data_IF_744216894796
#
_entry.id   IF_744216894796
#
_cell.length_a   1.000
_cell.length_b   1.000
_cell.length_c   1.000
_cell.angle_alpha   90.00
_cell.angle_beta   90.00
_cell.angle_gamma   90.00
#
_symmetry.space_group_name_H-M   'P 1'
#
loop_
_entity.id
_entity.type
_entity.pdbx_description
1 polymer ?
#
# COMPACT_ATOMS: atom_id res chain seq x y z
N UNK A 1 -10.86 19.46 -11.22
CA UNK A 1 -11.16 18.34 -10.76
C UNK A 1 -10.89 16.92 -11.11
N UNK A 2 -11.08 16.54 -12.36
CA UNK A 2 -11.39 15.23 -12.10
C UNK A 2 -9.79 14.91 -13.04
N UNK A 3 -9.00 15.90 -13.20
CA UNK A 3 -7.66 15.96 -13.72
C UNK A 3 -6.89 15.55 -13.22
N UNK A 4 -7.25 16.23 -11.89
CA UNK A 4 -6.00 16.33 -10.86
C UNK A 4 -5.83 15.26 -9.99
N UNK A 5 -6.81 14.89 -9.61
CA UNK A 5 -7.75 13.49 -9.18
C UNK A 5 -6.45 12.49 -9.72
N UNK A 6 -6.55 12.58 -10.84
CA UNK A 6 -6.67 11.44 -12.12
C UNK A 6 -4.68 11.86 -12.21
N UNK A 7 -4.10 13.08 -11.86
CA UNK A 7 -2.20 13.52 -11.67
C UNK A 7 -2.29 12.71 -10.51
N UNK A 8 -2.68 12.60 -9.40
CA UNK A 8 -2.22 11.98 -8.46
C UNK A 8 -3.12 10.46 -7.93
N UNK A 9 -4.09 9.98 -8.71
CA UNK A 9 -4.07 8.32 -8.89
C UNK A 9 -2.64 7.82 -9.80
N UNK A 10 -2.06 8.30 -10.96
CA UNK A 10 -1.07 7.93 -11.53
C UNK A 10 0.35 8.05 -10.48
N UNK A 11 0.45 9.07 -9.80
CA UNK A 11 1.43 8.88 -8.70
C UNK A 11 1.33 8.08 -7.89
N UNK A 12 0.04 7.68 -7.46
CA UNK A 12 -0.24 6.19 -6.77
C UNK A 12 0.05 5.10 -7.55
N UNK A 13 -0.15 4.95 -8.62
CA UNK A 13 -0.11 4.25 -9.80
C UNK A 13 1.71 3.77 -10.18
N UNK A 14 2.21 4.98 -10.22
CA UNK A 14 4.15 4.56 -10.14
C UNK A 14 4.63 4.12 -8.75
N UNK A 15 3.93 4.91 -7.36
CA UNK A 15 4.22 3.84 -6.40
C UNK A 15 4.25 2.65 -6.17
N UNK A 16 2.88 2.29 -6.47
CA UNK A 16 2.33 1.02 -6.64
C UNK A 16 3.47 -0.26 -7.75
N UNK A 17 4.03 0.63 -8.85
CA UNK A 17 4.67 0.16 -9.63
C UNK A 17 6.05 0.02 -8.70
N UNK A 18 6.93 1.09 -8.33
CA UNK A 18 7.56 1.40 -7.34
C UNK A 18 7.57 -0.13 -6.52
N UNK A 19 6.62 -0.25 -5.85
CA UNK A 19 6.54 -1.36 -4.70
C UNK A 19 6.93 -2.81 -4.88
N UNK A 20 5.65 -2.97 -5.66
CA UNK A 20 4.96 -4.42 -6.07
C UNK A 20 5.89 -4.88 -6.98
N UNK A 21 6.40 -4.43 -8.09
CA UNK A 21 7.34 -4.71 -9.10
C UNK A 21 8.49 -5.87 -8.73
N UNK A 22 8.74 -5.61 -7.88
CA UNK A 22 10.36 -6.10 -7.92
C UNK A 22 9.97 -7.76 -6.93
N UNK A 23 8.98 -8.20 -6.72
CA UNK A 23 7.68 -9.24 -6.26
C UNK A 23 7.53 -10.55 -7.64
N UNK A 24 7.53 -9.54 -8.64
CA UNK A 24 7.42 -10.12 -10.02
C UNK A 24 8.65 -10.81 -10.65
N UNK A 25 9.82 -9.92 -10.54
CA UNK A 25 11.28 -10.37 -11.09
C UNK A 25 12.08 -10.46 -9.97
N UNK A 26 12.03 -10.87 -9.00
CA UNK A 26 12.88 -11.40 -8.25
C UNK A 26 13.97 -12.28 -8.00
N UNK A 27 13.45 -13.19 -8.93
CA UNK A 27 14.08 -14.34 -9.36
C UNK A 27 15.27 -14.37 -10.37
N UNK A 28 14.69 -12.97 -11.35
CA UNK A 28 15.27 -12.66 -12.24
C UNK A 28 16.78 -11.69 -11.93
N UNK A 29 15.95 -10.71 -11.15
CA UNK A 29 17.33 -9.64 -10.25
C UNK A 29 18.26 -10.88 -9.31
N UNK A 30 18.03 -11.76 -8.81
CA UNK A 30 18.74 -12.52 -7.73
C UNK A 30 19.38 -13.44 -8.69
N UNK A 31 19.42 -13.98 -10.03
CA UNK A 31 20.42 -14.70 -11.07
C UNK A 31 21.32 -13.36 -11.22
N UNK A 32 20.64 -12.44 -11.89
CA UNK A 32 21.67 -11.24 -12.89
C UNK A 32 22.44 -10.79 -11.94
N UNK A 33 22.15 -10.88 -10.61
CA UNK A 33 22.91 -9.78 -9.51
C UNK A 33 23.95 -11.28 -8.82
N UNK A 34 24.04 -12.52 -9.18
CA UNK A 34 24.67 -13.37 -8.73
C UNK A 34 24.35 -13.89 -7.04
N UNK A 35 23.11 -13.32 -6.37
CA UNK A 35 22.79 -13.21 -5.01
C UNK A 35 21.43 -14.29 -4.93
N UNK A 36 21.55 -14.64 -3.65
CA UNK A 36 20.27 -15.80 -2.70
C UNK A 36 18.85 -15.29 -3.43
N UNK A 37 18.06 -15.65 -3.64
CA UNK A 37 16.50 -15.36 -3.66
C UNK A 37 16.22 -14.95 -2.45
N UNK A 38 16.72 -15.34 -0.89
CA UNK A 38 16.69 -14.55 0.61
C UNK A 38 17.29 -13.52 0.31
N UNK A 39 18.59 -12.91 -0.11
CA UNK A 39 19.06 -12.24 -0.69
C UNK A 39 18.38 -11.09 -1.21
N UNK A 40 18.44 -11.04 -2.24
CA UNK A 40 17.04 -10.34 -3.33
C UNK A 40 15.73 -9.61 -2.46
N UNK A 41 15.27 -10.80 -1.71
CA UNK A 41 14.32 -10.52 -0.64
C UNK A 41 15.08 -9.10 0.45
N UNK A 42 15.41 -8.60 0.45
CA UNK A 42 15.83 -7.42 1.17
C UNK A 42 15.65 -6.08 0.35
N UNK A 43 15.70 -6.51 -0.92
CA UNK A 43 15.33 -5.13 -2.09
C UNK A 43 13.69 -5.05 -1.33
N UNK A 44 12.71 -5.70 -0.86
CA UNK A 44 11.84 -5.23 -0.50
C UNK A 44 11.77 -4.41 0.23
N UNK A 45 12.33 -5.19 1.43
CA UNK A 45 12.58 -4.89 3.32
C UNK A 45 13.27 -2.97 3.04
N UNK A 46 14.46 -3.22 2.43
CA UNK A 46 14.78 -1.74 2.27
C UNK A 46 13.98 -0.91 1.69
N UNK A 47 13.22 -1.40 0.75
CA UNK A 47 12.03 -0.27 0.64
C UNK A 47 11.10 0.23 1.25
N UNK A 48 11.11 -1.08 2.57
CA UNK A 48 9.63 -0.56 3.28
C UNK A 48 10.88 0.29 4.59
N UNK A 49 11.96 0.52 4.73
CA UNK A 49 12.81 1.04 5.72
C UNK A 49 12.54 2.41 4.76
N UNK A 50 13.01 2.71 3.90
CA UNK A 50 12.46 4.07 2.63
C UNK A 50 11.48 4.48 3.36
N UNK A 51 10.06 3.56 3.34
CA UNK A 51 8.94 4.26 3.53
C UNK A 51 8.72 4.92 5.18
N UNK A 52 9.29 4.00 5.79
CA UNK A 52 9.17 4.44 7.38
C UNK A 52 9.80 6.13 7.44
N UNK A 53 11.75 5.67 6.55
CA UNK A 53 12.53 7.21 6.76
C UNK A 53 11.59 8.20 5.81
N UNK A 54 10.86 8.09 5.34
CA UNK A 54 10.44 8.91 4.30
C UNK A 54 9.60 10.12 5.16
N UNK A 55 8.77 9.91 6.16
CA UNK A 55 8.07 10.06 6.82
C UNK A 55 8.57 11.18 7.57
N UNK A 56 9.96 11.30 7.93
CA UNK A 56 10.86 12.34 8.51
C UNK A 56 10.92 13.16 7.69
N UNK A 57 10.85 12.60 6.78
CA UNK A 57 11.28 13.72 5.60
C UNK A 57 10.14 15.10 5.35
N UNK A 58 8.73 14.37 5.86
CA UNK A 58 7.70 15.55 5.82
C UNK A 58 7.63 16.62 6.50
N UNK A 59 8.20 16.42 7.94
CA UNK A 59 8.94 17.22 8.37
C UNK A 59 9.65 18.85 8.25
N UNK A 60 10.42 18.53 7.90
CA UNK A 60 11.10 19.69 7.06
C UNK A 60 10.43 19.82 5.68
N UNK A 61 9.66 19.04 5.11
CA UNK A 61 9.07 19.80 3.89
C UNK A 61 7.53 20.72 4.17
N UNK A 62 7.03 20.72 5.81
CA UNK A 62 5.57 21.17 6.06
C UNK A 62 5.68 22.81 5.51
N UNK A 63 6.60 23.40 5.35
CA UNK A 63 6.63 25.04 5.00
C UNK A 63 6.43 25.39 3.63
N UNK A 64 6.37 24.23 2.46
CA UNK A 64 6.17 24.09 1.55
C UNK A 64 4.78 23.68 0.73
N UNK A 65 4.81 24.23 -0.42
CA UNK A 65 3.19 24.19 -0.73
C UNK A 65 3.02 22.86 -0.98
N UNK A 66 1.87 21.96 -0.83
CA UNK A 66 1.77 20.73 -1.26
C UNK A 66 2.22 20.14 -2.65
N UNK A 67 1.83 21.11 -3.71
CA UNK A 67 2.02 20.82 -4.90
C UNK A 67 3.62 20.57 -5.38
N UNK A 68 4.84 21.34 -4.30
CA UNK A 68 6.16 21.63 -4.83
C UNK A 68 6.29 20.29 -4.16
N UNK A 69 6.04 19.53 -2.87
CA UNK A 69 6.45 18.68 -2.23
C UNK A 69 5.62 17.42 -3.31
N UNK A 70 4.73 17.31 -3.80
CA UNK A 70 4.63 16.08 -4.73
C UNK A 70 5.28 16.40 -5.93
N UNK A 71 5.64 17.21 -6.27
CA UNK A 71 6.55 17.05 -7.43
C UNK A 71 8.23 16.87 -6.85
N UNK A 72 8.26 17.01 -6.04
CA UNK A 72 10.03 16.70 -5.45
C UNK A 72 9.90 15.27 -5.31
N UNK A 73 8.75 14.48 -4.23
CA UNK A 73 8.80 13.66 -4.07
C UNK A 73 8.54 12.54 -5.03
N UNK A 74 8.21 12.63 -6.01
CA UNK A 74 7.65 12.27 -7.79
C UNK A 74 9.23 12.14 -8.57
N UNK A 75 9.91 13.13 -7.98
CA UNK A 75 11.52 13.21 -8.63
C UNK A 75 12.16 12.74 -8.14
N UNK A 76 11.92 12.37 -6.58
CA UNK A 76 12.66 11.17 -6.11
C UNK A 76 12.42 9.68 -6.48
N UNK A 77 10.81 9.14 -6.71
CA UNK A 77 10.46 8.12 -7.47
C UNK A 77 11.21 8.02 -8.92
N UNK A 78 11.65 8.75 -9.46
CA UNK A 78 12.33 9.11 -10.95
C UNK A 78 13.67 8.89 -10.90
N UNK A 79 14.18 9.27 -10.06
CA UNK A 79 15.55 9.28 -9.45
C UNK A 79 16.29 7.39 -8.96
N UNK A 80 15.48 6.93 -8.18
CA UNK A 80 15.27 5.25 -8.00
C UNK A 80 15.48 5.16 -8.95
N UNK A 81 14.14 5.14 -9.75
CA UNK A 81 14.40 4.50 -11.01
C UNK A 81 15.13 4.42 -11.68
N UNK A 82 15.76 5.46 -12.35
CA UNK A 82 17.02 5.70 -12.97
C UNK A 82 17.65 4.82 -12.38
N UNK A 83 18.42 5.11 -11.07
CA UNK A 83 19.40 4.70 -10.38
C UNK A 83 19.37 2.80 -10.50
N UNK A 84 18.17 2.22 -10.36
CA UNK A 84 17.41 0.85 -10.45
C UNK A 84 18.26 0.17 -12.16
N UNK A 85 17.74 1.12 -12.88
CA UNK A 85 17.52 0.72 -14.04
C UNK A 85 19.35 0.41 -14.51
N UNK A 86 20.12 1.42 -14.08
CA UNK A 86 21.02 1.57 -14.40
C UNK A 86 22.08 0.46 -13.36
N UNK A 87 21.63 0.15 -12.58
CA UNK A 87 22.46 -0.60 -11.44
C UNK A 87 23.54 -1.46 -12.11
N UNK A 88 25.22 -1.52 -11.56
CA UNK A 88 25.30 -2.70 -12.00
C UNK A 88 25.76 -3.64 -10.72
N UNK A 89 25.30 -3.55 -9.77
CA UNK A 89 25.65 -3.98 -8.26
C UNK A 89 24.47 -4.03 -7.54
N UNK A 90 24.35 -5.09 -6.72
CA UNK A 90 23.07 -4.86 -5.87
C UNK A 90 23.19 -4.42 -4.87
N UNK A 91 24.52 -3.72 -3.87
CA UNK A 91 24.53 -2.89 -3.51
C UNK A 91 23.85 -1.50 -3.89
N UNK A 92 24.10 -1.38 -5.01
CA UNK A 92 23.48 0.46 -5.67
C UNK A 92 22.00 -0.13 -6.42
N UNK A 93 21.53 -1.15 -6.14
CA UNK A 93 20.11 -1.37 -6.60
C UNK A 93 19.25 -1.24 -4.81
N UNK A 94 20.03 -1.75 -3.89
CA UNK A 94 19.44 -1.30 -2.36
C UNK A 94 19.40 -0.12 -2.36
N UNK A 95 20.08 0.49 -2.42
CA UNK A 95 20.16 2.06 -2.33
C UNK A 95 18.76 2.60 -3.16
N UNK A 96 19.10 2.66 -4.38
CA UNK A 96 17.80 2.92 -5.11
C UNK A 96 16.52 2.61 -4.97
N UNK A 97 16.41 1.39 -4.33
CA UNK A 97 15.43 1.01 -3.61
C UNK A 97 15.05 1.77 -2.24
N UNK A 98 15.65 1.93 -1.47
CA UNK A 98 15.63 2.69 -0.39
C UNK A 98 15.56 4.08 -0.60
N UNK A 99 15.54 4.91 -1.99
CA UNK A 99 15.60 6.12 -2.32
C UNK A 99 14.05 6.16 -2.92
N UNK A 100 13.42 5.04 -3.61
CA UNK A 100 11.77 4.96 -4.15
C UNK A 100 11.11 4.63 -3.09
N UNK A 101 11.29 4.52 -2.08
CA UNK A 101 10.81 3.92 -0.79
C UNK A 101 10.62 5.74 0.36
N UNK A 102 11.15 6.32 0.31
CA UNK A 102 11.80 7.11 1.10
C UNK A 102 9.84 8.20 0.22
N UNK A 103 9.66 8.43 -0.97
CA UNK A 103 8.59 9.44 -1.33
C UNK A 103 7.53 8.86 -1.10
N UNK A 104 6.67 7.53 -0.59
CA UNK A 104 6.00 6.56 -0.93
C UNK A 104 5.34 7.18 0.35
N UNK A 105 4.99 7.27 1.61
CA UNK A 105 4.15 7.69 3.00
C UNK A 105 4.44 9.65 2.77
N UNK A 106 5.01 9.80 2.14
CA UNK A 106 4.97 11.71 2.08
C UNK A 106 4.72 11.64 1.22
N UNK A 107 4.30 10.93 0.11
CA UNK A 107 3.14 11.50 -1.29
C UNK A 107 1.66 11.47 -0.73
N UNK A 108 1.43 10.41 -0.08
CA UNK A 108 0.09 9.70 0.54
C UNK A 108 -0.29 10.13 1.52
N UNK A 109 0.50 11.07 1.96
CA UNK A 109 0.18 12.38 3.17
C UNK A 109 -0.01 13.55 2.51
N UNK A 110 0.91 13.87 1.92
CA UNK A 110 0.09 15.49 1.00
C UNK A 110 -0.56 15.09 0.14
N UNK A 111 -0.39 13.85 -0.45
CA UNK A 111 -2.05 13.86 -1.82
C UNK A 111 -3.22 14.15 -1.23
N UNK A 112 -3.31 13.10 -0.03
CA UNK A 112 -4.84 12.91 1.25
C UNK A 112 -5.19 14.88 0.71
N UNK A 113 -4.25 15.38 1.21
CA UNK A 113 -4.45 16.72 1.50
C UNK A 113 -4.82 17.52 0.63
N UNK A 114 -4.49 17.62 -0.72
CA UNK A 114 -4.95 17.73 -2.09
C UNK A 114 -5.84 17.15 -2.62
N UNK A 115 -6.12 15.87 -2.54
CA UNK A 115 -6.98 15.43 -2.96
C UNK A 115 -8.41 16.01 -2.14
N UNK A 116 -8.78 16.02 -0.67
CA UNK A 116 -9.65 16.43 -0.03
C UNK A 116 -10.24 17.83 -0.53
N UNK A 117 -9.21 19.01 -0.70
CA UNK A 117 -9.13 20.41 -0.94
C UNK A 117 -9.70 20.29 -2.33
N UNK A 118 -9.88 19.59 -3.40
CA UNK A 118 -10.48 19.05 -4.38
C UNK A 118 -11.73 18.85 -4.22
N UNK A 119 -12.17 17.78 -3.17
CA UNK A 119 -13.17 17.01 -2.92
C UNK A 119 -14.71 18.41 -3.21
N UNK A 120 -15.47 17.71 -3.78
CA UNK A 120 -17.07 18.71 -3.58
C UNK A 120 -16.78 18.10 -1.69
N UNK A 121 -17.87 19.01 -0.73
CA UNK A 121 -18.31 18.55 0.41
C UNK A 121 -18.93 17.51 0.61
N UNK A 122 -18.65 16.97 1.48
CA UNK A 122 -19.04 15.38 2.14
C UNK A 122 -18.63 14.22 0.99
N UNK A 123 -17.46 14.60 0.49
CA UNK A 123 -16.89 13.54 -0.74
C UNK A 123 -15.69 13.40 -0.71
N UNK A 124 -14.79 13.51 0.70
CA UNK A 124 -13.44 13.29 1.14
C UNK A 124 -13.11 12.36 0.92
N UNK A 125 -13.79 11.09 1.62
CA UNK A 125 -13.10 9.89 1.06
C UNK A 125 -13.10 9.27 -0.46
N UNK A 126 -14.20 9.81 -1.10
CA UNK A 126 -13.83 9.54 -2.42
C UNK A 126 -13.08 9.77 -3.19
N UNK A 127 -12.45 11.23 -2.92
CA UNK A 127 -11.71 12.25 -3.31
C UNK A 127 -10.43 11.08 -3.06
N UNK A 128 -9.95 10.63 -1.83
CA UNK A 128 -8.80 9.83 -1.29
C UNK A 128 -8.61 8.34 -2.38
N UNK A 129 -9.90 8.15 -2.42
CA UNK A 129 -10.38 6.60 -2.81
C UNK A 129 -9.71 6.70 -4.64
N UNK A 130 -9.91 8.00 -5.59
CA UNK A 130 -9.83 8.36 -6.09
C UNK A 130 -8.66 7.88 -6.21
N UNK A 131 -7.82 9.05 -5.20
CA UNK A 131 -6.14 8.94 -5.54
C UNK A 131 -5.43 7.67 -5.24
N UNK A 132 -6.02 7.09 -4.02
CA UNK A 132 -5.53 5.73 -3.66
C UNK A 132 -5.45 4.79 -4.79
N UNK A 133 -6.41 4.57 -6.21
CA UNK A 133 -6.94 3.88 -7.10
C UNK A 133 -5.76 3.77 -7.96
N UNK A 134 -4.78 4.05 -7.71
CA UNK A 134 -3.03 3.84 -8.64
C UNK A 134 -2.74 2.35 -8.32
N UNK A 135 -2.68 2.49 -6.64
CA UNK A 135 -2.28 1.21 -6.17
C UNK A 135 -2.64 -0.44 -6.82
N UNK A 136 -4.24 -0.26 -6.30
CA UNK A 136 -4.88 -1.54 -6.78
C UNK A 136 -4.61 -1.65 -8.27
N UNK A 137 -4.75 -0.79 -9.20
CA UNK A 137 -4.65 -0.51 -10.87
C UNK A 137 -3.07 -0.77 -11.32
N UNK A 138 -2.09 -0.52 -10.38
CA UNK A 138 -0.62 -0.88 -10.54
C UNK A 138 -0.49 -2.46 -10.49
N UNK A 139 -1.21 -3.23 -9.35
CA UNK A 139 -1.20 -4.58 -8.94
C UNK A 139 -1.95 -5.39 -9.88
N UNK A 140 -2.93 -4.63 -10.50
CA UNK A 140 -3.65 -5.46 -11.52
C UNK A 140 -2.74 -5.81 -13.05
N UNK A 141 -2.66 -4.44 -12.97
CA UNK A 141 -2.01 -4.48 -14.76
C UNK A 141 -0.76 -4.19 -14.83
N UNK A 142 0.27 -3.48 -14.04
CA UNK A 142 1.66 -2.84 -14.31
C UNK A 142 2.31 -3.81 -13.64
N UNK A 143 2.18 -4.25 -12.42
CA UNK A 143 2.75 -5.58 -11.95
C UNK A 143 2.80 -6.88 -13.22
N UNK A 144 1.51 -7.64 -13.50
CA UNK A 144 2.13 -8.32 -14.36
C UNK A 144 2.25 -8.05 -15.21
N UNK A 145 2.38 -6.68 -16.01
CA UNK A 145 3.54 -6.33 -17.41
C UNK A 145 4.04 -5.93 -17.15
N UNK A 146 5.01 -5.59 -16.30
CA UNK A 146 6.07 -5.51 -16.08
C UNK A 146 7.30 -6.76 -15.93
N UNK A 147 6.04 -7.72 -14.94
CA UNK A 147 6.95 -8.88 -15.00
C UNK A 147 7.26 -9.91 -16.31
N UNK A 148 6.13 -9.79 -17.04
CA UNK A 148 5.74 -10.03 -18.75
C UNK A 148 7.50 -9.33 -19.18
N UNK A 149 7.54 -8.77 -19.23
CA UNK A 149 8.86 -7.08 -20.07
C UNK A 149 9.89 -7.68 -19.51
N UNK A 150 10.13 -8.20 -18.22
CA UNK A 150 11.35 -8.35 -17.53
C UNK A 150 11.72 -9.66 -17.85
N UNK A 151 10.87 -10.83 -18.05
CA UNK A 151 11.13 -12.57 -19.03
C UNK A 151 11.44 -12.27 -20.52
N UNK A 152 11.01 -11.32 -20.98
CA UNK A 152 10.61 -11.17 -22.07
C UNK A 152 12.38 -10.42 -22.95
N UNK A 153 12.59 -9.37 -22.03
CA UNK A 153 14.05 -8.86 -22.53
C UNK A 153 14.87 -8.83 -20.90
N UNK A 154 14.16 -8.08 -19.87
CA UNK A 154 15.15 -7.74 -18.79
C UNK A 154 14.37 -7.36 -17.86
N UNK A 155 14.90 -7.33 -16.57
CA UNK A 155 14.83 -7.41 -15.24
C UNK A 155 14.85 -5.63 -15.10
N UNK A 156 15.28 -4.93 -15.48
CA UNK A 156 15.66 -3.47 -15.76
C UNK A 156 14.33 -2.91 -16.52
N UNK A 157 13.92 -3.10 -17.20
CA UNK A 157 12.50 -2.67 -18.03
C UNK A 157 11.49 -2.26 -17.02
N UNK A 158 11.24 -2.88 -16.42
CA UNK A 158 9.93 -2.58 -15.69
C UNK A 158 10.67 -1.12 -14.60
N UNK A 159 11.78 -0.79 -14.02
CA UNK A 159 12.20 0.06 -14.02
C UNK A 159 12.47 1.54 -14.81
N UNK A 160 12.47 1.04 -15.83
CA UNK A 160 13.00 2.40 -17.11
C UNK A 160 10.92 2.59 -17.19
N UNK A 161 10.23 1.30 -17.44
CA UNK A 161 8.27 2.08 -17.16
C UNK A 161 8.15 2.62 -15.56
N UNK A 162 9.04 2.79 -14.90
CA UNK A 162 8.45 3.55 -13.34
C UNK A 162 9.07 4.65 -13.98
N UNK A 163 10.51 5.06 -14.54
CA UNK A 163 10.80 6.14 -15.07
C UNK A 163 9.84 7.28 -15.81
N UNK A 164 9.40 6.56 -17.01
CA UNK A 164 7.84 7.11 -18.51
C UNK A 164 7.02 7.55 -16.96
N UNK A 165 6.54 6.61 -16.25
CA UNK A 165 5.47 6.73 -15.99
C UNK A 165 5.73 8.00 -14.68
N UNK A 166 7.23 7.72 -14.20
CA UNK A 166 7.32 9.01 -13.22
C UNK A 166 7.52 10.57 -13.53
N UNK A 167 7.49 10.61 -14.76
CA UNK A 167 7.89 12.02 -15.63
C UNK A 167 6.62 12.45 -16.05
N UNK A 168 5.78 10.96 -16.78
CA UNK A 168 3.93 11.88 -16.94
C UNK A 168 3.56 11.86 -15.98
N UNK A 169 3.70 11.73 -14.81
CA UNK A 169 3.15 12.23 -13.78
C UNK A 169 4.10 13.13 -12.88
N UNK A 170 5.00 13.38 -13.10
CA UNK A 170 5.25 15.15 -13.21
C UNK A 170 4.85 16.02 -13.56
N UNK A 171 4.89 15.77 -14.40
CA UNK A 171 4.09 16.49 -16.16
C UNK A 171 2.55 17.26 -15.48
N UNK A 172 1.89 16.34 -15.66
CA UNK A 172 0.08 15.90 -15.31
C UNK A 172 0.06 16.35 -13.52
N UNK A 173 1.16 16.36 -12.75
CA UNK A 173 0.98 17.12 -11.41
C UNK A 173 1.08 18.66 -11.88
N UNK A 174 2.33 19.19 -12.43
CA UNK A 174 2.68 20.36 -12.78
C UNK A 174 1.43 20.87 -13.38
N UNK A 175 1.04 20.42 -14.12
CA UNK A 175 -0.36 21.03 -15.34
C UNK A 175 -1.68 20.92 -14.52
N UNK A 176 -2.79 19.73 -13.87
CA UNK A 176 -3.43 19.38 -13.48
C UNK A 176 -3.65 19.77 -12.17
N UNK A 177 -2.71 19.86 -10.89
CA UNK A 177 -2.59 19.90 -9.64
C UNK A 177 -2.66 20.92 -9.17
N UNK A 178 -4.17 21.92 -8.69
CA UNK A 178 -3.97 23.19 -8.14
C UNK A 178 -2.79 23.58 -6.85
N UNK A 179 -2.59 24.71 -7.09
CA UNK A 179 -1.22 25.21 -6.11
C UNK A 179 -2.01 25.68 -5.05
N UNK A 180 -2.26 24.49 -3.77
CA UNK A 180 -2.98 24.81 -2.84
C UNK A 180 -1.96 25.48 -2.04
N UNK A 181 -2.38 26.72 -0.82
CA UNK A 181 -1.83 27.06 -0.15
C UNK A 181 -0.97 26.02 0.80
N UNK A 182 0.05 26.28 1.16
CA UNK A 182 1.07 25.50 2.64
C UNK A 182 0.21 25.48 3.60
N UNK A 183 0.30 24.29 4.71
CA UNK A 183 -0.30 24.23 5.45
C UNK A 183 0.27 25.26 7.16
N UNK A 184 -0.31 26.14 7.88
CA UNK A 184 0.06 26.30 8.74
C UNK A 184 0.93 26.34 9.36
N UNK A 185 2.35 26.55 9.44
CA UNK A 185 3.40 26.54 9.95
C UNK A 185 3.31 26.56 11.93
N UNK A 186 3.10 25.36 12.61
CA UNK A 186 3.02 25.84 14.15
C UNK A 186 4.15 25.09 14.55
N UNK A 187 5.03 24.97 14.04
CA UNK A 187 6.31 24.64 14.08
C UNK A 187 6.40 22.79 14.41
N UNK A 188 7.16 22.11 14.86
CA UNK A 188 7.70 21.03 15.29
C UNK A 188 7.12 20.50 15.96
N UNK A 189 6.57 20.74 17.52
CA UNK A 189 6.23 20.44 18.21
C UNK A 189 4.53 20.19 17.81
N UNK A 190 3.80 21.62 17.11
CA UNK A 190 2.75 21.22 16.91
C UNK A 190 2.46 20.10 15.70
N UNK A 191 3.51 19.26 15.06
CA UNK A 191 3.51 18.43 14.00
C UNK A 191 2.86 17.25 15.15
N UNK A 192 3.48 16.99 16.13
CA UNK A 192 3.38 15.58 16.83
C UNK A 192 2.19 15.90 17.73
N UNK A 193 1.42 17.07 17.48
CA UNK A 193 0.08 17.00 18.63
C UNK A 193 -0.44 16.21 18.45
N UNK A 194 -0.75 15.65 17.34
CA UNK A 194 -1.86 14.75 17.15
C UNK A 194 -1.89 13.08 17.94
N UNK A 195 -0.36 13.32 17.75
CA UNK A 195 -0.30 11.74 18.89
C UNK A 195 -0.80 11.78 20.61
N UNK A 196 -1.19 12.86 20.82
CA UNK A 196 -1.30 12.80 22.78
C UNK A 196 -2.99 12.54 22.31
N UNK A 197 -3.89 12.14 21.16
CA UNK A 197 -5.14 12.09 20.99
C UNK A 197 -5.04 10.63 20.63
N UNK A 198 -6.17 9.78 21.02
CA UNK A 198 -6.53 8.05 21.22
C UNK A 198 -6.83 8.06 19.68
N UNK A 199 -7.52 9.24 18.81
CA UNK A 199 -7.97 8.53 17.68
C UNK A 199 -6.95 8.39 16.42
N UNK A 200 -6.07 9.01 16.24
CA UNK A 200 -4.66 8.60 15.56
C UNK A 200 -4.31 7.10 15.96
N UNK A 201 -3.90 7.17 17.09
CA UNK A 201 -3.55 6.03 17.16
C UNK A 201 -4.32 4.30 17.38
N UNK A 202 -5.46 4.78 17.64
CA UNK A 202 -6.16 3.46 17.27
C UNK A 202 -6.44 3.49 15.73
N UNK A 203 -6.50 4.40 14.45
CA UNK A 203 -6.61 4.39 13.02
C UNK A 203 -4.98 3.54 13.17
N UNK A 204 -3.96 4.09 13.41
CA UNK A 204 -2.48 3.65 13.23
C UNK A 204 -2.67 2.44 13.58
N UNK A 205 -3.00 1.70 15.00
CA UNK A 205 -3.15 0.58 15.33
C UNK A 205 -4.02 -0.46 14.56
N UNK A 206 -5.29 -0.01 13.91
CA UNK A 206 -5.92 -0.69 13.09
C UNK A 206 -5.52 -1.23 12.09
N UNK A 207 -4.38 0.05 11.22
CA UNK A 207 -3.71 -0.28 9.73
C UNK A 207 -3.07 -1.45 10.37
N UNK A 208 -1.83 -0.94 11.12
CA UNK A 208 -0.75 -2.41 11.44
C UNK A 208 -1.17 -3.60 11.91
N UNK A 209 -2.58 -4.04 12.84
CA UNK A 209 -2.69 -5.19 12.87
C UNK A 209 -3.57 -5.45 12.09
N UNK A 210 -4.48 -4.90 11.55
CA UNK A 210 -5.58 -5.00 11.01
C UNK A 210 -5.27 -5.71 9.47
N UNK A 211 -4.56 -4.80 8.99
CA UNK A 211 -3.98 -4.73 7.58
C UNK A 211 -2.84 -5.79 7.48
N UNK A 212 -2.01 -5.58 8.53
CA UNK A 212 -0.73 -6.53 8.63
C UNK A 212 -1.44 -8.53 8.87
N UNK A 213 -2.55 -8.30 9.29
CA UNK A 213 -3.70 -9.77 9.44
C UNK A 213 -3.93 -10.41 8.11
N UNK A 214 -4.29 -9.61 7.10
CA UNK A 214 -4.22 -9.72 5.96
C UNK A 214 -2.86 -9.92 5.49
N UNK A 215 -2.40 -9.47 5.03
CA UNK A 215 -0.86 -9.46 4.79
C UNK A 215 -0.28 -10.70 4.94
N UNK A 216 -0.62 -11.19 6.55
CA UNK A 216 0.57 -11.98 6.83
C UNK A 216 0.00 -13.36 6.07
N UNK A 217 -1.39 -13.58 5.70
CA UNK A 217 -1.72 -14.52 4.66
C UNK A 217 -1.39 -14.26 3.59
N UNK A 218 -1.58 -13.29 2.65
CA UNK A 218 -1.49 -12.72 1.56
C UNK A 218 0.40 -12.80 1.07
N UNK A 219 1.49 -12.51 2.16
CA UNK A 219 2.26 -13.31 1.82
C UNK A 219 2.90 -14.71 1.71
N UNK A 220 1.77 -15.17 1.68
CA UNK A 220 1.98 -16.99 1.74
C UNK A 220 0.93 -17.52 0.51
N UNK A 221 0.38 -16.68 0.09
CA UNK A 221 -0.83 -16.86 -1.32
C UNK A 221 -0.40 -17.86 -2.46
N UNK A 222 0.62 -17.88 -2.52
CA UNK A 222 0.91 -18.24 -4.07
C UNK A 222 1.15 -19.75 -3.89
N UNK A 223 2.44 -20.26 -2.43
CA UNK A 223 2.27 -21.93 -2.35
C UNK A 223 1.18 -22.46 -1.79
N UNK A 224 0.08 -21.27 -0.89
CA UNK A 224 -1.44 -22.11 -0.47
C UNK A 224 -2.22 -22.34 -1.32
N UNK A 225 -2.17 -20.92 -2.66
CA UNK A 225 -3.19 -22.01 -4.47
C UNK A 225 -2.40 -23.09 -4.58
N UNK A 226 -1.08 -23.15 -4.82
CA UNK A 226 -0.47 -24.36 -5.62
C UNK A 226 -0.29 -25.53 -5.01
N UNK A 227 0.32 -25.29 -3.42
CA UNK A 227 -0.12 -26.95 -2.70
C UNK A 227 -1.34 -27.57 -2.11
N UNK A 228 -2.19 -26.30 -1.24
CA UNK A 228 -3.13 -26.88 -1.19
C UNK A 228 -4.63 -26.67 -2.05
N UNK A 229 -4.46 -25.92 -2.81
CA UNK A 229 -5.38 -25.31 -3.47
C UNK A 229 -5.65 -26.72 -4.65
N UNK A 230 -4.20 -27.25 -5.14
CA UNK A 230 -3.96 -28.04 -6.20
C UNK A 230 -3.84 -26.99 -7.71
N UNK A 231 -4.13 -25.92 -7.38
CA UNK A 231 -3.80 -24.88 -9.04
C UNK A 231 -2.17 -25.24 -9.54
N UNK A 232 -1.54 -25.54 -10.66
CA UNK A 232 -0.91 -25.65 -11.47
C UNK A 232 0.24 -24.16 -11.34
N UNK A 233 1.47 -24.12 -11.50
CA UNK A 233 1.73 -22.95 -11.65
C UNK A 233 1.89 -22.05 -12.40
N UNK A 234 1.60 -22.08 -13.56
CA UNK A 234 1.15 -21.21 -14.38
C UNK A 234 -0.24 -20.93 -14.26
N UNK A 235 -1.22 -21.03 -13.67
CA UNK A 235 -2.39 -20.51 -13.14
C UNK A 235 -2.22 -19.74 -12.50
N UNK A 236 -1.22 -19.44 -11.49
CA UNK A 236 -1.06 -18.41 -10.59
C UNK A 236 -0.90 -17.09 -10.84
N UNK A 237 -0.35 -16.81 -12.27
CA UNK A 237 -0.38 -15.29 -12.82
C UNK A 237 -1.84 -14.78 -12.83
N UNK A 238 -2.68 -15.82 -13.56
CA UNK A 238 -4.12 -15.46 -13.56
C UNK A 238 -4.61 -15.08 -12.34
N UNK A 239 -4.48 -16.40 -11.15
CA UNK A 239 -5.16 -15.90 -9.86
C UNK A 239 -5.06 -14.64 -9.34
N UNK A 240 -3.65 -14.17 -9.15
CA UNK A 240 -2.84 -12.83 -8.92
C UNK A 240 -3.51 -12.06 -9.77
N UNK A 241 -3.87 -11.47 -10.70
CA UNK A 241 -4.80 -11.18 -11.83
C UNK A 241 -5.99 -10.94 -10.31
N UNK A 242 -6.73 -11.90 -10.38
CA UNK A 242 -8.18 -11.68 -9.59
C UNK A 242 -8.13 -10.85 -8.02
N UNK A 243 -6.51 -11.10 -7.86
CA UNK A 243 -6.16 -10.57 -6.47
C UNK A 243 -6.35 -8.86 -6.53
N UNK A 244 -5.72 -8.81 -7.92
CA UNK A 244 -5.81 -7.16 -8.25
C UNK A 244 -7.01 -6.79 -8.45
N UNK A 245 -7.90 -7.56 -8.75
CA UNK A 245 -9.19 -7.09 -9.01
C UNK A 245 -10.24 -6.99 -7.73
N UNK A 246 -9.53 -8.08 -7.11
CA UNK A 246 -10.69 -7.68 -5.79
C UNK A 246 -10.11 -6.23 -5.09
N UNK A 247 -8.83 -6.09 -5.05
CA UNK A 247 -8.18 -4.55 -4.50
C UNK A 247 -8.82 -3.46 -5.44
N UNK A 248 -9.33 -3.64 -6.51
CA UNK A 248 -9.85 -2.44 -7.78
C UNK A 248 -11.11 -2.37 -7.07
N UNK A 249 -11.71 -2.99 -7.13
CA UNK A 249 -13.50 -3.57 -6.53
C UNK A 249 -13.42 -3.08 -4.99
N UNK A 250 -12.97 -2.90 -3.99
CA UNK A 250 -12.55 -2.77 -2.90
C UNK A 250 -12.40 -1.19 -2.82
N UNK A 251 -11.62 -1.03 -3.47
CA UNK A 251 -11.33 0.51 -3.02
C UNK A 251 -12.44 1.46 -4.01
N UNK A 252 -12.68 1.09 -5.19
CA UNK A 252 -14.26 1.57 -6.11
C UNK A 252 -15.37 1.40 -4.96
N UNK A 253 -15.50 -0.14 -3.96
CA UNK A 253 -16.55 0.25 -3.11
C UNK A 253 -16.64 0.89 -1.96
N UNK A 254 -15.71 1.41 -1.41
CA UNK A 254 -15.16 2.18 -0.28
C UNK A 254 -15.45 3.50 -1.04
N UNK A 255 -15.04 3.66 -2.25
CA UNK A 255 -15.40 5.34 -2.76
C UNK A 255 -16.64 5.46 -3.15
N UNK A 256 -17.96 4.46 -3.11
CA UNK A 256 -19.04 4.88 -3.36
C UNK A 256 -19.68 4.64 -1.79
N UNK A 257 -19.24 4.02 -0.78
CA UNK A 257 -19.96 3.72 0.30
C UNK A 257 -19.63 4.22 1.83
N UNK A 258 -18.39 4.64 1.56
CA UNK A 258 -17.48 4.91 2.94
C UNK A 258 -17.73 6.40 3.04
N UNK A 259 -18.12 6.80 2.43
CA UNK A 259 -18.92 8.45 2.91
C UNK A 259 -20.22 8.46 3.45
N UNK A 260 -20.91 7.17 3.07
CA UNK A 260 -22.45 7.45 3.23
C UNK A 260 -22.61 6.71 4.47
N UNK A 261 -22.12 5.18 4.93
CA UNK A 261 -22.02 5.17 6.17
C UNK A 261 -20.59 5.21 7.65
N UNK A 262 -20.39 6.62 7.38
CA UNK A 262 -19.46 6.79 8.10
C UNK A 262 -18.12 6.27 7.71
N UNK A 263 -17.27 6.62 7.42
CA UNK A 263 -15.98 5.76 7.26
C UNK A 263 -15.14 4.90 8.12
N UNK A 264 -14.71 5.07 9.60
CA UNK A 264 -14.71 4.13 10.71
C UNK A 264 -15.42 3.08 10.68
N UNK A 265 -16.34 2.76 10.48
CA UNK A 265 -18.11 2.39 10.60
C UNK A 265 -17.91 1.08 9.36
N UNK A 266 -17.56 1.66 8.28
CA UNK A 266 -17.24 1.11 7.27
C UNK A 266 -16.73 0.12 7.33
N UNK A 267 -15.17 1.13 7.76
CA UNK A 267 -14.25 0.09 7.86
C UNK A 267 -13.75 -1.30 9.24
N UNK A 268 -14.27 -0.74 9.92
CA UNK A 268 -15.11 -1.92 10.67
C UNK A 268 -15.38 -2.71 10.63
N UNK A 269 -16.79 -2.80 9.42
CA UNK A 269 -17.39 -4.02 8.94
C UNK A 269 -16.46 -4.73 7.90
N UNK A 270 -15.83 -4.04 7.14
CA UNK A 270 -14.76 -4.73 6.48
C UNK A 270 -13.51 -5.68 7.08
N UNK A 271 -13.17 -4.87 7.97
CA UNK A 271 -12.39 -5.89 8.69
C UNK A 271 -12.52 -6.93 9.35
N UNK A 272 -14.04 -7.01 9.81
CA UNK A 272 -14.64 -8.05 10.57
C UNK A 272 -14.80 -9.28 9.09
N UNK A 273 -14.97 -8.55 7.95
CA UNK A 273 -15.49 -9.45 6.82
C UNK A 273 -14.05 -9.91 6.25
N UNK A 274 -13.38 -8.99 6.50
CA UNK A 274 -11.50 -9.61 6.11
C UNK A 274 -10.91 -11.08 6.95
N UNK A 275 -11.43 -10.98 8.76
CA UNK A 275 -11.21 -11.84 9.86
C UNK A 275 -11.69 -12.98 9.49
N UNK A 276 -13.39 -13.20 8.45
CA UNK A 276 -14.09 -14.03 8.37
C UNK A 276 -13.29 -14.47 7.06
N UNK A 277 -12.77 -13.78 6.29
CA UNK A 277 -12.70 -14.57 4.98
C UNK A 277 -10.90 -15.36 5.50
N UNK A 278 -9.96 -14.57 6.32
CA UNK A 278 -8.96 -15.74 6.49
C UNK A 278 -9.04 -16.62 7.15
N UNK A 279 -10.61 -16.74 8.12
CA UNK A 279 -10.85 -17.99 9.30
C UNK A 279 -11.52 -18.99 8.06
N UNK A 280 -12.20 -18.53 7.16
CA UNK A 280 -12.38 -19.83 5.81
C UNK A 280 -11.45 -20.03 4.94
N UNK A 281 -10.69 -19.57 5.03
CA UNK A 281 -9.28 -19.55 4.06
C UNK A 281 -8.58 -21.05 4.84
N UNK A 282 -8.81 -20.39 5.96
CA UNK A 282 -7.98 -21.42 6.83
C UNK A 282 -8.65 -23.15 6.63
N UNK A 283 -9.84 -23.58 7.06
CA UNK A 283 -10.46 -24.74 6.75
C UNK A 283 -10.62 -25.07 5.86
N UNK A 284 -10.51 -24.03 4.65
CA UNK A 284 -11.17 -24.41 2.92
C UNK A 284 -10.54 -24.37 2.12
N UNK A 285 -9.58 -24.40 2.73
CA UNK A 285 -7.98 -24.31 1.83
C UNK A 285 -7.77 -25.28 0.36
N UNK A 286 -8.06 -26.43 0.81
CA UNK A 286 -7.90 -27.57 0.36
C UNK A 286 -8.88 -27.83 -1.18
N UNK A 287 -10.46 -26.89 -0.85
CA UNK A 287 -10.69 -26.15 -2.69
C UNK A 287 -10.12 -25.41 -3.29
N UNK A 288 -9.04 -25.15 -4.20
CA UNK A 288 -8.84 -23.76 -4.70
C UNK A 288 -9.71 -22.85 -5.15
N UNK A 289 -10.65 -23.58 -5.37
CA UNK A 289 -11.39 -22.18 -6.08
C UNK A 289 -12.57 -21.48 -5.12
N UNK A 290 -12.44 -22.05 -3.48
CA UNK A 290 -12.80 -21.54 -2.16
C UNK A 290 -11.64 -20.31 -1.72
N UNK A 291 -10.45 -21.05 -1.93
CA UNK A 291 -9.53 -20.31 -1.99
C UNK A 291 -9.17 -18.98 -2.56
N UNK A 292 -9.49 -18.96 -3.98
CA UNK A 292 -9.62 -18.03 -5.10
C UNK A 292 -10.73 -17.53 -4.70
N UNK A 293 -11.93 -17.40 -4.14
CA UNK A 293 -13.22 -16.33 -4.05
C UNK A 293 -12.93 -15.81 -2.76
N UNK A 294 -11.82 -16.71 -1.48
CA UNK A 294 -11.52 -15.76 -0.51
C UNK A 294 -10.24 -14.96 -0.46
N UNK A 295 -9.78 -15.09 -1.62
CA UNK A 295 -8.38 -14.10 -1.91
C UNK A 295 -8.86 -12.73 -2.77
N UNK A 296 -9.98 -13.01 -3.57
CA UNK A 296 -10.70 -11.94 -3.72
C UNK A 296 -11.43 -11.12 -2.92
N UNK A 297 -12.10 -11.72 -1.87
CA UNK A 297 -12.31 -11.17 -0.88
C UNK A 297 -11.77 -10.34 0.02
N UNK A 298 -10.62 -10.94 0.59
CA UNK A 298 -9.41 -10.60 1.14
C UNK A 298 -9.11 -9.40 1.05
N UNK A 299 -8.75 -9.49 -0.42
CA UNK A 299 -7.82 -8.11 -1.27
C UNK A 299 -8.52 -7.19 -1.19
N UNK A 300 -10.23 -7.21 -1.94
CA UNK A 300 -11.10 -6.53 -1.98
C UNK A 300 -11.55 -5.43 -0.49
N UNK A 301 -11.24 -6.37 0.64
CA UNK A 301 -11.65 -6.02 2.24
C UNK A 301 -10.04 -5.21 2.49
N UNK A 302 -9.01 -5.74 1.93
CA UNK A 302 -7.55 -4.91 1.99
C UNK A 302 -7.93 -3.24 1.87
N UNK A 303 -8.07 -3.14 0.46
CA UNK A 303 -8.00 -1.59 -0.16
C UNK A 303 -9.22 -1.11 -0.32
N UNK A 304 -10.35 -2.01 0.26
CA UNK A 304 -11.41 -1.21 0.82
C UNK A 304 -11.42 -0.37 1.88
N UNK A 305 -10.37 -0.81 3.04
CA UNK A 305 -10.17 -0.52 4.05
C UNK A 305 -8.80 1.02 4.20
N UNK A 306 -8.24 0.45 3.53
CA UNK A 306 -6.86 1.44 3.40
C UNK A 306 -7.43 3.21 2.88
N UNK A 307 -7.87 3.51 1.73
CA UNK A 307 -8.64 4.99 1.40
C UNK A 307 -9.06 5.12 3.02
N UNK A 308 -10.03 4.91 3.24
CA UNK A 308 -11.06 5.36 4.38
C UNK A 308 -10.08 5.75 5.84
N UNK A 309 -9.44 4.99 5.72
CA UNK A 309 -8.03 4.66 6.99
C UNK A 309 -7.26 5.60 6.67
N UNK A 310 -7.03 6.13 5.59
CA UNK A 310 -6.15 7.33 4.73
C UNK A 310 -6.66 8.68 5.32
N UNK A 311 -8.49 8.59 4.78
CA UNK A 311 -8.87 9.93 4.92
C UNK A 311 -8.88 9.92 6.47
N UNK A 312 -9.39 9.14 7.65
CA UNK A 312 -9.51 9.69 8.95
C UNK A 312 -8.15 9.81 9.84
N UNK A 313 -7.12 9.09 9.02
CA UNK A 313 -5.96 9.83 9.61
C UNK A 313 -6.03 11.19 9.76
N UNK A 314 -5.90 11.95 8.36
CA UNK A 314 -5.17 13.12 7.94
C UNK A 314 -6.45 14.26 8.63
N UNK A 315 -7.92 13.33 8.55
CA UNK A 315 -9.24 14.52 9.47
C UNK A 315 -8.43 14.60 11.02
N UNK A 316 -7.99 13.60 11.56
CA UNK A 316 -8.03 13.07 13.17
C UNK A 316 -6.96 13.85 13.65
N UNK A 317 -5.44 14.11 12.22
CA UNK A 317 -4.21 14.93 12.82
C UNK A 317 -4.23 16.00 12.72
N UNK A 318 -4.56 16.66 13.81
CA UNK A 318 -4.49 18.85 13.80
C UNK A 318 -2.97 18.87 14.14
N UNK A 319 -2.50 19.67 13.14
CA UNK A 319 -1.42 20.48 13.57
C UNK A 319 -0.24 19.63 12.39
N UNK A 320 -0.87 18.20 12.21
CA UNK A 320 0.08 17.32 11.26
C UNK A 320 -0.87 16.32 10.31
N UNK A 321 -1.57 16.69 9.57
CA UNK A 321 -1.96 16.07 8.81
C UNK A 321 -1.14 15.32 7.48
N UNK A 322 -0.23 15.87 7.55
CA UNK A 322 1.14 15.17 6.27
C UNK A 322 1.37 14.35 6.98
N UNK A 323 2.15 14.49 8.12
CA UNK A 323 2.31 13.69 8.87
C UNK A 323 1.73 12.57 9.40
N UNK A 324 0.56 12.86 9.83
CA UNK A 324 -0.79 11.37 10.31
C UNK A 324 -0.98 10.43 8.79
N UNK A 325 -0.79 11.07 7.96
CA UNK A 325 -1.34 10.48 6.76
C UNK A 325 -0.22 9.61 6.11
N UNK A 326 1.37 10.02 6.30
CA UNK A 326 2.73 9.11 6.37
C UNK A 326 2.69 8.22 6.91
N UNK A 327 1.99 8.36 8.51
CA UNK A 327 2.09 7.41 9.77
C UNK A 327 1.23 6.06 9.08
N UNK A 328 0.10 6.15 8.36
CA UNK A 328 -0.46 5.12 7.72
C UNK A 328 0.25 4.41 7.04
N UNK A 329 0.89 5.01 6.17
CA UNK A 329 1.44 4.44 5.14
C UNK A 329 2.99 3.31 5.87
N UNK A 330 3.60 4.33 6.55
CA UNK A 330 4.57 3.45 7.74
C UNK A 330 3.63 2.37 8.86
N UNK A 331 2.42 2.30 9.32
CA UNK A 331 1.99 1.57 9.64
C UNK A 331 1.33 -0.13 9.00
N UNK A 332 1.06 0.58 7.91
CA UNK A 332 0.69 -0.67 6.72
C UNK A 332 2.42 -1.33 6.59
N UNK A 333 3.24 -0.67 6.31
CA UNK A 333 4.46 -1.57 5.54
C UNK A 333 4.72 -2.36 6.97
N UNK A 334 4.92 -1.85 8.22
CA UNK A 334 5.26 -2.76 9.05
C UNK A 334 4.61 -3.59 9.49
N UNK A 335 3.33 -3.27 9.35
CA UNK A 335 2.20 -4.19 9.72
C UNK A 335 2.59 -5.77 8.71
N UNK A 336 2.67 -5.48 7.69
CA UNK A 336 3.34 -6.15 6.09
C UNK A 336 4.32 -7.16 6.92
N UNK A 337 5.34 -5.93 6.86
CA UNK A 337 6.66 -7.59 7.26
C UNK A 337 6.52 -8.01 8.53
N UNK A 338 5.38 -7.13 9.71
CA UNK A 338 5.84 -8.01 10.97
C UNK A 338 3.72 -9.41 10.52
N UNK A 339 3.58 -9.39 10.06
CA UNK A 339 2.62 -10.42 9.35
C UNK A 339 3.24 -11.62 8.18
N UNK A 340 3.84 -11.11 7.50
CA UNK A 340 5.13 -12.12 6.49
C UNK A 340 5.91 -12.73 7.60
N UNK A 341 6.49 -11.71 8.79
CA UNK A 341 7.41 -12.85 9.49
C UNK A 341 6.15 -13.47 10.74
N UNK A 342 5.60 -13.33 11.01
CA UNK A 342 4.48 -14.39 11.62
C UNK A 342 3.84 -15.42 11.01
N UNK A 343 3.55 -15.49 10.20
CA UNK A 343 2.85 -16.22 9.14
C UNK A 343 3.64 -17.19 8.82
N UNK A 344 4.99 -16.93 8.34
CA UNK A 344 6.28 -17.74 7.65
C UNK A 344 6.89 -18.75 9.30
N UNK A 345 6.27 -18.58 10.80
CA UNK A 345 6.74 -19.67 11.89
C UNK A 345 5.89 -20.98 11.54
N UNK A 346 4.58 -20.79 11.38
CA UNK A 346 4.04 -21.86 11.58
C UNK A 346 4.97 -22.70 9.89
N UNK A 347 4.94 -22.06 8.87
CA UNK A 347 5.24 -22.64 7.33
C UNK A 347 6.74 -23.36 7.77
N UNK A 348 7.73 -22.76 8.68
CA UNK A 348 8.82 -23.04 9.19
C UNK A 348 8.82 -24.04 10.01
N UNK A 349 7.56 -24.69 10.57
CA UNK A 349 7.97 -25.38 11.42
C UNK A 349 6.71 -26.74 10.58
N UNK A 350 6.93 -26.85 9.42
CA UNK A 350 5.90 -27.69 8.46
C UNK A 350 4.30 -27.82 8.69
N UNK A 351 3.76 -26.48 9.49
CA UNK A 351 2.09 -27.17 9.43
C UNK A 351 1.58 -26.88 8.25
N UNK A 352 1.72 -26.31 7.73
CA UNK A 352 1.24 -26.04 6.36
C UNK A 352 0.75 -24.29 5.76
N UNK A 353 0.73 -23.95 4.54
CA UNK A 353 0.36 -22.77 3.82
C UNK A 353 -0.90 -22.28 4.41
N UNK A 354 -1.83 -23.24 4.50
CA UNK A 354 -3.22 -22.04 5.37
C UNK A 354 -3.23 -21.69 6.92
N UNK A 355 -1.69 -21.76 7.73
CA UNK A 355 -1.99 -21.45 9.10
C UNK A 355 -1.52 -20.05 8.83
N UNK A 356 -0.36 -19.21 7.92
CA UNK A 356 -0.52 -17.86 8.08
C UNK A 356 -1.97 -16.97 7.86
N UNK A 357 -3.15 -17.78 7.27
CA UNK A 357 -4.44 -17.26 7.73
C UNK A 357 -5.14 -16.78 8.92
N UNK A 358 -4.86 -18.10 9.68
CA UNK A 358 -5.01 -18.19 11.05
C UNK A 358 -4.40 -17.11 11.57
N UNK A 359 -3.70 -17.42 11.69
CA UNK A 359 -2.74 -16.09 12.18
C UNK A 359 -3.17 -15.06 11.85
N UNK A 360 -3.31 -14.65 10.88
CA UNK A 360 -3.83 -13.30 10.63
C UNK A 360 -5.11 -12.50 10.84
N UNK A 361 -6.19 -14.12 11.19
CA UNK A 361 -7.53 -13.48 12.18
C UNK A 361 -7.43 -12.82 13.47
N UNK A 362 -6.57 -13.15 14.14
CA UNK A 362 -6.25 -12.58 15.54
C UNK A 362 -5.86 -10.92 15.66
N UNK A 363 -5.00 -10.70 14.40
CA UNK A 363 -4.63 -9.80 14.35
C UNK A 363 -5.76 -8.42 13.04
N UNK A 364 -6.44 -9.12 12.44
CA UNK A 364 -7.75 -8.69 11.88
C UNK A 364 -8.69 -8.47 12.81
N UNK A 365 -8.96 -9.36 13.90
CA UNK A 365 -10.07 -8.82 14.61
C UNK A 365 -9.35 -7.69 15.68
N UNK A 366 -8.21 -7.48 15.92
CA UNK A 366 -7.53 -6.74 16.81
C UNK A 366 -7.55 -5.45 16.19
N UNK A 367 -7.18 -4.96 14.82
CA UNK A 367 -7.62 -3.99 14.20
C UNK A 367 -9.04 -3.56 14.02
N UNK A 368 -10.15 -4.60 13.62
CA UNK A 368 -11.68 -4.46 13.90
C UNK A 368 -11.85 -4.01 15.12
N UNK A 369 -11.11 -4.28 16.32
CA UNK A 369 -11.80 -3.84 17.76
C UNK A 369 -11.39 -2.13 17.87
N UNK A 370 -9.98 -1.79 17.51
CA UNK A 370 -9.32 -0.35 17.00
C UNK A 370 -10.69 0.31 16.62
N UNK A 371 -10.75 -0.17 15.41
CA UNK A 371 -11.84 0.38 14.20
C UNK A 371 -13.01 0.78 15.30
N UNK A 372 -13.84 -0.01 15.81
CA UNK A 372 -14.67 -0.33 16.53
C UNK A 372 -15.06 0.86 17.54
N UNK A 373 -13.93 0.60 18.63
CA UNK A 373 -13.28 1.94 19.64
C UNK A 373 -13.28 3.22 19.18
N UNK A 374 -13.05 3.36 17.88
CA UNK A 374 -12.54 4.40 17.84
C UNK A 374 -14.60 5.22 16.87
N UNK A 375 -15.38 4.21 15.87
CA UNK A 375 -16.29 4.98 15.45
C UNK A 375 -17.30 4.90 16.73
N UNK A 376 -17.18 4.54 17.41
CA UNK A 376 -18.36 4.38 18.97
C UNK A 376 -18.02 5.84 19.70
N UNK A 377 -16.93 6.22 19.63
CA UNK A 377 -16.19 7.49 20.38
C UNK A 377 -15.53 8.84 19.44
N UNK A 378 -15.84 8.61 18.26
CA UNK A 378 -15.41 9.70 17.08
C UNK A 378 -16.41 10.01 16.38
N UNK A 379 -16.92 9.08 15.75
CA UNK A 379 -18.40 8.96 14.78
C UNK A 379 -19.43 8.97 15.28
#
# INVERSE_FOLDING_TARGET
>A
MKKGLFALALGTFTLGMAEFIIEGILTDVAHDMNVSIPQAGHLISIYALGVCAGAFSLILMHKYRPKKILLFLTSLVVLGAIIATIAPSYWLLLCARFVQGLPHGAYFGTGTIVAVKMAKEGTGTKAVAMMCAGMPFANLMGVPLGTFLSHAFSWRVPFLMSVALGVITLYMIYKWVPDVEALPNKGMKAQFRFMRNLAPWLIIAATFLGNGGILCWFSYISPLLQINGGFHAASISVLMILAGLGMVVGNQVSALLADRFKPGRFTCYLQFLAAAALLATFFLSHNGWVSAAMMFISCACLFGIGSPEQFLIVKHSEGGKMLGGCCIQAAFNLGNALGAFLGGIPVAMGLGYNYPALIGVPMALAGAVCLLVFHRKYE
#
